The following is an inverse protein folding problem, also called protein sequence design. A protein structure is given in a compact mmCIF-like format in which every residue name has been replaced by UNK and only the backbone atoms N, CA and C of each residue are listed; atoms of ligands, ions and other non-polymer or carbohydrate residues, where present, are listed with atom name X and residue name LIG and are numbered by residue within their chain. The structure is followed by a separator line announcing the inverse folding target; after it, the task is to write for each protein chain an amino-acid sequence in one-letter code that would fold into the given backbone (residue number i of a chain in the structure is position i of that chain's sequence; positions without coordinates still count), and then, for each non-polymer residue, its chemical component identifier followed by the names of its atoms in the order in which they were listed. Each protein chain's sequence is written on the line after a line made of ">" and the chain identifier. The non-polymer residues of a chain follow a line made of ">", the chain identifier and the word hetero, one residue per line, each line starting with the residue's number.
data_IF_547403468934
#
_entry.id   IF_547403468934
#
_cell.length_a   1.000
_cell.length_b   1.000
_cell.length_c   1.000
_cell.angle_alpha   90.00
_cell.angle_beta   90.00
_cell.angle_gamma   90.00
#
_symmetry.space_group_name_H-M   'P 1'
#
loop_
_entity.id
_entity.type
_entity.pdbx_description
1 polymer ?
#
# COMPACT_ATOMS: atom_id res chain seq x y z
N UNK A 1 29.95 43.22 -15.88
CA UNK A 1 28.87 42.77 -16.38
C UNK A 1 28.70 41.43 -15.95
N UNK A 2 28.05 40.89 -14.92
CA UNK A 2 27.99 39.85 -14.30
C UNK A 2 26.79 39.14 -15.15
N UNK A 3 27.27 38.17 -15.84
CA UNK A 3 25.90 36.70 -16.31
C UNK A 3 25.64 36.10 -15.25
N UNK A 4 23.68 36.09 -14.98
CA UNK A 4 23.29 35.41 -14.02
C UNK A 4 23.30 33.91 -14.25
N UNK A 5 24.33 33.44 -13.47
CA UNK A 5 24.71 31.73 -13.73
C UNK A 5 23.02 31.14 -13.06
N UNK A 6 22.77 30.33 -14.04
CA UNK A 6 21.37 29.93 -13.69
C UNK A 6 22.19 28.31 -13.22
N UNK A 7 21.65 28.67 -12.51
CA UNK A 7 21.82 27.61 -11.24
C UNK A 7 20.60 26.65 -11.99
N UNK A 8 21.46 25.22 -12.66
CA UNK A 8 20.41 24.26 -13.18
C UNK A 8 19.86 23.76 -11.99
N UNK A 9 18.31 23.89 -11.86
CA UNK A 9 17.65 23.19 -10.47
C UNK A 9 18.20 21.78 -10.92
N UNK A 10 18.49 20.67 -9.99
CA UNK A 10 18.35 19.59 -10.05
C UNK A 10 16.68 18.80 -10.50
N UNK A 11 16.55 18.13 -11.15
CA UNK A 11 15.48 18.04 -11.39
C UNK A 11 14.90 17.67 -9.96
N UNK A 12 13.59 17.92 -9.88
CA UNK A 12 12.95 17.58 -8.35
C UNK A 12 13.23 15.62 -8.18
N UNK A 13 13.81 15.30 -7.26
CA UNK A 13 13.94 13.90 -6.90
C UNK A 13 12.68 12.60 -7.38
N UNK A 14 11.44 13.62 -7.13
CA UNK A 14 9.94 12.58 -7.61
C UNK A 14 10.12 12.38 -8.86
N UNK A 15 11.04 13.18 -9.96
CA UNK A 15 11.20 12.46 -11.11
C UNK A 15 12.17 11.78 -11.34
N UNK A 16 12.89 11.30 -10.86
CA UNK A 16 14.22 10.29 -10.42
C UNK A 16 13.74 9.07 -10.08
N UNK A 17 12.22 8.71 -9.28
CA UNK A 17 12.17 7.42 -9.10
C UNK A 17 11.86 6.64 -10.04
N UNK A 18 12.16 5.01 -10.07
CA UNK A 18 11.47 4.15 -11.19
C UNK A 18 10.11 3.70 -11.04
N UNK A 19 9.67 3.52 -11.62
CA UNK A 19 8.36 3.06 -12.05
C UNK A 19 7.92 1.90 -11.10
N UNK A 20 6.63 2.18 -10.18
CA UNK A 20 6.36 0.98 -9.31
C UNK A 20 6.67 -0.12 -10.01
N UNK A 21 7.11 -1.11 -9.14
CA UNK A 21 7.30 -2.49 -9.96
C UNK A 21 5.42 -3.35 -9.84
N UNK A 22 4.19 -2.92 -9.28
CA UNK A 22 3.35 -3.51 -8.88
C UNK A 22 2.46 -2.49 -8.04
N UNK A 23 1.80 -3.00 -7.80
CA UNK A 23 0.29 -2.09 -6.53
C UNK A 23 0.31 -3.55 -5.51
N UNK A 24 0.61 -2.88 -4.34
CA UNK A 24 -0.14 -3.22 -3.05
C UNK A 24 -0.94 -2.85 -2.59
N UNK A 25 -2.01 -4.30 -2.77
CA UNK A 25 -3.41 -3.48 -2.40
C UNK A 25 -4.09 -3.82 -0.77
N UNK A 26 -4.29 -2.91 -0.35
CA UNK A 26 -4.67 -2.67 0.66
C UNK A 26 -6.01 -3.54 1.31
N UNK A 27 -6.26 -4.09 2.59
CA UNK A 27 -7.22 -4.43 2.87
C UNK A 27 -8.99 -4.22 2.50
N UNK A 28 -8.64 -3.08 3.17
CA UNK A 28 -9.88 -2.18 2.70
C UNK A 28 -10.16 -2.20 1.21
N UNK A 29 -9.72 -2.31 0.37
CA UNK A 29 -10.18 -1.91 -1.29
C UNK A 29 -10.64 -3.56 -1.90
N UNK A 30 -10.22 -4.90 -0.85
CA UNK A 30 -10.90 -5.70 -1.23
C UNK A 30 -11.89 -6.04 -0.39
N UNK A 31 -11.85 -5.74 0.54
CA UNK A 31 -12.94 -5.53 1.64
C UNK A 31 -14.65 -5.01 0.55
N UNK A 32 -14.24 -3.52 -0.19
CA UNK A 32 -15.06 -2.90 -0.55
C UNK A 32 -15.44 -4.21 -1.27
N UNK A 33 -14.99 -4.59 -2.44
CA UNK A 33 -15.49 -5.23 -3.56
C UNK A 33 -16.31 -6.62 -3.00
N UNK A 34 -15.35 -7.56 -2.25
CA UNK A 34 -16.02 -8.43 -1.55
C UNK A 34 -17.30 -8.36 -1.08
N UNK A 35 -17.60 -7.39 -0.42
CA UNK A 35 -18.82 -6.72 0.65
C UNK A 35 -19.63 -6.09 -0.66
N UNK A 36 -19.17 -5.69 -1.81
CA UNK A 36 -20.06 -5.01 -2.65
C UNK A 36 -20.36 -3.63 -1.67
N UNK A 37 -19.84 -2.98 -1.39
CA UNK A 37 -19.75 -1.59 -0.25
C UNK A 37 -20.45 -0.55 -1.18
N UNK A 38 -21.44 0.30 -0.72
CA UNK A 38 -22.47 0.54 -1.62
C UNK A 38 -21.73 2.21 -1.88
N UNK A 39 -20.69 2.56 -1.38
CA UNK A 39 -20.08 3.93 -1.33
C UNK A 39 -18.56 3.70 -2.38
N UNK A 40 -17.96 2.49 -2.00
CA UNK A 40 -16.92 2.61 -2.66
C UNK A 40 -16.30 1.76 -3.20
N UNK A 41 -17.39 0.47 -3.55
CA UNK A 41 -17.15 -0.81 -4.54
C UNK A 41 -16.94 -0.23 -5.75
N UNK A 42 -17.52 0.69 -6.46
CA UNK A 42 -16.97 0.91 -7.90
C UNK A 42 -15.86 1.43 -8.26
N UNK A 43 -15.57 2.65 -6.91
CA UNK A 43 -14.17 3.17 -7.24
C UNK A 43 -13.23 1.95 -6.85
N UNK A 44 -13.16 1.44 -5.88
CA UNK A 44 -12.35 0.37 -5.51
C UNK A 44 -12.07 -0.95 -6.87
N UNK A 45 -13.49 -0.88 -7.27
CA UNK A 45 -13.10 -1.88 -8.92
C UNK A 45 -12.42 -1.14 -9.59
N UNK A 46 -12.34 0.28 -10.10
CA UNK A 46 -12.28 0.76 -10.75
C UNK A 46 -10.65 1.06 -10.72
N UNK A 47 -10.24 1.46 -9.63
CA UNK A 47 -8.46 1.42 -9.04
C UNK A 47 -7.91 0.25 -9.44
N UNK A 48 -8.60 -0.94 -9.22
CA UNK A 48 -7.81 -2.57 -9.18
C UNK A 48 -7.63 -2.71 -11.09
N UNK A 49 -8.67 -1.86 -11.80
CA UNK A 49 -8.67 -2.64 -12.89
C UNK A 49 -7.61 -1.48 -13.82
N UNK A 50 -7.52 -0.42 -13.24
CA UNK A 50 -6.89 0.54 -13.78
C UNK A 50 -5.10 0.18 -13.36
N UNK A 51 -5.00 0.11 -11.95
CA UNK A 51 -3.60 -0.24 -11.51
C UNK A 51 -2.83 -1.74 -12.03
N UNK A 52 -3.69 -2.85 -12.54
CA UNK A 52 -4.06 -4.03 -12.58
C UNK A 52 -3.61 -3.93 -14.46
N UNK A 53 -3.96 -3.31 -14.75
CA UNK A 53 -3.45 -2.71 -16.20
C UNK A 53 -1.87 -2.64 -16.45
N UNK A 54 -1.21 -1.99 -15.94
CA UNK A 54 -0.30 -1.31 -15.70
C UNK A 54 0.96 -2.38 -14.99
N UNK A 55 0.96 -3.20 -14.03
CA UNK A 55 1.47 -3.64 -13.14
C UNK A 55 0.90 -4.80 -12.45
N UNK A 56 1.19 -5.71 -12.28
CA UNK A 56 0.44 -6.77 -11.15
C UNK A 56 0.34 -6.32 -9.91
N UNK A 57 -1.16 -6.92 -9.44
CA UNK A 57 -1.60 -6.25 -8.14
C UNK A 57 -1.39 -7.63 -7.13
N UNK A 58 -0.90 -6.91 -5.99
CA UNK A 58 0.10 -7.74 -5.09
C UNK A 58 -0.55 -7.75 -3.88
N UNK A 59 -0.68 -9.02 -3.24
CA UNK A 59 -1.24 -8.81 -1.72
C UNK A 59 -0.06 -10.04 -0.75
N UNK A 60 -0.19 -9.82 0.14
CA UNK A 60 0.77 -10.46 1.35
C UNK A 60 -0.36 -11.48 2.26
N UNK A 61 0.69 -11.75 3.37
CA UNK A 61 -0.22 -12.62 4.28
C UNK A 61 -1.03 -11.38 5.57
N UNK A 62 -0.42 -10.40 5.62
CA UNK A 62 -0.70 -9.48 6.56
C UNK A 62 -2.42 -8.87 5.64
N UNK A 63 -2.58 -8.60 4.47
CA UNK A 63 -3.44 -8.61 3.70
C UNK A 63 -4.42 -9.18 4.06
N UNK A 64 -4.09 -10.78 3.63
CA UNK A 64 -5.00 -11.97 3.62
C UNK A 64 -5.71 -12.50 5.31
N UNK A 65 -4.28 -12.21 5.83
CA UNK A 65 -4.82 -12.18 8.03
C UNK A 65 -6.23 -10.98 7.87
N UNK A 66 -5.98 -9.90 7.33
CA UNK A 66 -7.29 -8.72 7.62
C UNK A 66 -8.98 -9.19 6.78
N UNK A 67 -8.62 -10.16 5.68
CA UNK A 67 -10.10 -10.38 5.23
C UNK A 67 -10.34 -11.14 5.56
N UNK A 68 -9.65 -12.72 6.37
CA UNK A 68 -9.65 -13.84 6.91
C UNK A 68 -11.25 -13.93 7.32
N UNK A 69 -11.57 -12.73 8.49
CA UNK A 69 -12.48 -12.84 9.60
C UNK A 69 -13.75 -12.69 8.74
N UNK A 70 -13.85 -12.26 7.29
CA UNK A 70 -14.92 -12.62 6.99
C UNK A 70 -15.34 -13.79 6.23
N UNK A 71 -14.50 -14.34 6.47
CA UNK A 71 -14.91 -16.26 6.21
C UNK A 71 -14.81 -16.97 7.13
N UNK A 72 -15.84 -18.06 7.04
CA UNK A 72 -15.49 -18.82 7.87
C UNK A 72 -14.80 -20.36 7.70
N UNK A 73 -13.81 -20.45 5.90
CA UNK A 73 -14.03 -22.00 5.46
C UNK A 73 -13.07 -20.75 4.60
N UNK A 74 -11.76 -21.37 4.77
CA UNK A 74 -9.92 -20.99 3.55
C UNK A 74 -10.97 -20.83 2.29
N UNK A 75 -11.39 -22.04 2.03
CA UNK A 75 -11.91 -22.81 0.58
C UNK A 75 -12.72 -21.58 0.31
N UNK A 76 -13.76 -20.86 1.14
CA UNK A 76 -14.15 -19.88 0.11
C UNK A 76 -13.39 -18.65 -0.13
N UNK A 77 -12.36 -18.46 1.06
CA UNK A 77 -11.96 -17.26 0.96
C UNK A 77 -11.04 -16.98 -0.18
N UNK A 78 -10.64 -18.57 -0.79
CA UNK A 78 -9.49 -18.53 -1.63
C UNK A 78 -10.52 -18.65 -2.95
N UNK A 79 -12.27 -19.08 -3.06
CA UNK A 79 -12.69 -18.63 -4.19
C UNK A 79 -13.29 -17.34 -4.69
N UNK A 80 -13.76 -16.63 -3.23
CA UNK A 80 -13.33 -15.48 -3.72
C UNK A 80 -12.33 -14.48 -4.15
N UNK A 81 -11.07 -14.87 -3.93
CA UNK A 81 -10.22 -14.06 -4.53
C UNK A 81 -9.57 -14.53 -6.05
N UNK A 82 -10.01 -15.36 -5.67
CA UNK A 82 -9.74 -16.42 -7.40
C UNK A 82 -10.79 -15.63 -8.67
N UNK A 83 -11.35 -14.53 -8.27
CA UNK A 83 -12.27 -13.88 -9.16
C UNK A 83 -11.47 -12.59 -9.67
N UNK A 84 -10.25 -12.14 -8.83
CA UNK A 84 -9.37 -11.15 -8.82
C UNK A 84 -7.62 -11.54 -9.58
N UNK A 85 -7.01 -11.06 -10.08
CA UNK A 85 -5.83 -11.42 -11.01
C UNK A 85 -4.71 -11.17 -9.84
N UNK A 86 -4.58 -11.46 -8.74
CA UNK A 86 -4.11 -11.11 -7.41
C UNK A 86 -2.84 -11.95 -7.90
N UNK A 87 -1.52 -11.32 -7.23
CA UNK A 87 -0.40 -12.37 -7.08
C UNK A 87 0.44 -12.48 -5.72
N UNK A 88 0.56 -13.57 -5.08
CA UNK A 88 1.17 -13.72 -3.44
C UNK A 88 2.23 -13.18 -3.39
N UNK A 89 2.97 -11.92 -2.45
CA UNK A 89 4.32 -12.21 -2.17
C UNK A 89 4.76 -12.47 -0.83
N UNK A 90 5.44 -13.29 -0.01
CA UNK A 90 5.47 -13.02 0.99
C UNK A 90 6.22 -11.51 1.99
N UNK A 91 6.01 -11.49 3.01
CA UNK A 91 6.37 -10.36 3.92
C UNK A 91 7.83 -10.56 3.73
N UNK A 92 8.80 -9.96 2.89
CA UNK A 92 10.00 -9.23 3.01
C UNK A 92 10.91 -9.15 4.37
N UNK A 93 11.60 -9.82 5.04
CA UNK A 93 12.42 -9.72 6.24
C UNK A 93 12.53 -8.05 6.79
N UNK A 94 13.05 -7.56 5.66
CA UNK A 94 13.59 -6.03 4.99
C UNK A 94 12.56 -4.90 5.84
N UNK A 95 10.91 -6.00 4.91
CA UNK A 95 10.23 -4.90 5.84
C UNK A 95 9.90 -5.04 7.15
N UNK A 96 9.81 -6.15 7.59
CA UNK A 96 9.37 -6.15 9.35
C UNK A 96 10.39 -5.17 9.98
N UNK A 97 11.83 -4.94 9.94
CA UNK A 97 12.60 -4.03 10.47
C UNK A 97 12.24 -2.74 10.15
N UNK A 98 11.99 -2.68 9.12
CA UNK A 98 11.79 -1.32 8.62
C UNK A 98 10.11 -0.81 9.51
N UNK A 99 8.90 -1.62 9.49
CA UNK A 99 7.93 -1.82 10.36
C UNK A 99 8.19 -1.28 11.75
N UNK A 100 9.20 -1.65 12.42
CA UNK A 100 10.04 -1.60 13.38
C UNK A 100 10.33 -0.55 13.51
N UNK A 101 11.00 0.61 12.92
CA UNK A 101 11.82 1.70 12.54
C UNK A 101 10.10 2.77 12.87
N UNK A 102 9.34 2.36 11.96
CA UNK A 102 7.85 3.32 11.77
C UNK A 102 7.66 2.86 13.33
N UNK A 103 7.01 2.05 13.70
CA UNK A 103 6.68 1.80 15.17
C UNK A 103 7.67 2.75 15.92
N UNK A 104 8.38 2.70 16.11
CA UNK A 104 9.81 3.29 16.94
C UNK A 104 9.15 4.91 16.77
N UNK A 105 8.85 5.64 15.36
CA UNK A 105 8.54 6.93 15.43
C UNK A 105 7.31 7.24 16.15
N UNK A 106 6.22 6.24 15.29
CA UNK A 106 4.95 6.52 16.01
C UNK A 106 4.81 6.49 17.61
N UNK A 107 5.72 5.66 18.04
CA UNK A 107 6.06 5.66 19.86
C UNK A 107 6.29 6.83 20.33
N UNK A 108 7.43 7.30 19.59
CA UNK A 108 7.71 8.93 20.05
C UNK A 108 7.10 9.94 19.97
N UNK A 109 5.95 9.78 19.11
CA UNK A 109 5.02 10.66 18.91
C UNK A 109 3.31 10.59 19.89
N UNK A 110 3.77 9.53 20.73
CA UNK A 110 2.92 9.52 21.69
C UNK A 110 1.68 8.74 21.54
N UNK A 111 2.49 7.23 20.59
CA UNK A 111 1.35 6.00 20.22
C UNK A 111 0.68 5.25 21.21
N UNK A 112 -0.31 4.99 21.20
CA UNK A 112 -0.96 4.03 22.39
C UNK A 112 -0.43 2.54 22.22
N UNK A 113 -0.49 2.09 20.84
CA UNK A 113 -0.23 0.56 21.02
C UNK A 113 1.36 0.31 21.23
N UNK A 114 1.13 -0.76 21.75
CA UNK A 114 2.46 -1.30 22.61
C UNK A 114 3.34 -2.42 21.43
N UNK A 115 2.53 -3.07 20.10
CA UNK A 115 3.49 -3.45 19.04
C UNK A 115 3.05 -2.69 17.66
N UNK A 116 3.96 -3.46 16.79
CA UNK A 116 3.71 -3.02 15.02
C UNK A 116 1.94 -3.12 14.53
N UNK A 117 0.97 -2.01 14.18
CA UNK A 117 0.05 -2.67 13.81
C UNK A 117 0.37 -3.05 12.06
N UNK A 118 -0.80 -3.53 11.34
CA UNK A 118 -0.57 -4.27 10.49
C UNK A 118 -0.23 -3.11 8.99
N UNK A 119 -0.92 -1.87 9.53
CA UNK A 119 -0.27 -0.85 8.35
C UNK A 119 1.42 -0.50 8.42
N UNK A 120 1.69 -0.62 9.24
CA UNK A 120 3.42 -0.85 9.21
C UNK A 120 3.95 -1.46 8.07
N UNK A 121 3.20 -2.64 8.43
CA UNK A 121 4.20 -4.00 7.70
C UNK A 121 3.74 -3.78 6.45
N UNK A 122 2.50 -3.44 5.91
CA UNK A 122 1.94 -3.18 4.46
C UNK A 122 2.69 -2.15 4.08
N UNK A 123 3.28 -1.03 4.70
CA UNK A 123 3.51 0.13 4.25
C UNK A 123 4.76 0.20 3.80
N UNK A 124 5.45 -0.62 4.71
CA UNK A 124 7.03 -1.16 4.36
C UNK A 124 7.25 -2.30 3.46
N UNK A 125 6.65 -2.96 3.13
CA UNK A 125 6.40 -4.07 2.32
C UNK A 125 6.42 -3.52 0.93
N UNK A 126 5.38 -2.51 0.67
CA UNK A 126 5.53 -1.57 -0.55
C UNK A 126 6.76 -0.94 -0.74
N UNK A 127 7.37 0.07 0.39
CA UNK A 127 8.37 0.57 -0.16
C UNK A 127 9.72 0.08 -0.21
N UNK A 128 10.09 -1.53 0.52
CA UNK A 128 10.84 -2.54 -0.04
C UNK A 128 11.03 -3.11 -1.09
N UNK A 129 9.73 -3.51 -1.95
CA UNK A 129 9.65 -4.33 -3.20
C UNK A 129 9.52 -3.00 -4.37
N UNK A 130 9.55 -1.85 -4.08
CA UNK A 130 9.18 -1.03 -5.05
C UNK A 130 7.95 -0.91 -5.83
N UNK A 131 6.88 -1.25 -4.79
CA UNK A 131 5.13 -0.91 -4.92
C UNK A 131 4.83 -0.05 -4.51
N UNK A 132 3.55 0.42 -5.33
CA UNK A 132 2.99 1.22 -5.01
C UNK A 132 1.87 0.82 -4.38
N UNK A 133 1.29 1.67 -3.55
CA UNK A 133 0.06 1.36 -2.05
C UNK A 133 -1.69 1.66 -2.94
N UNK A 134 -2.22 0.74 -3.24
CA UNK A 134 -3.86 1.42 -3.14
C UNK A 134 -4.18 1.22 -2.04
N UNK A 135 -4.97 2.21 -1.68
CA UNK A 135 -5.71 1.99 0.01
C UNK A 135 -6.97 3.07 -0.16
N UNK A 136 -8.10 3.04 0.70
CA UNK A 136 -8.65 4.16 1.03
C UNK A 136 -8.13 4.86 2.03
N UNK A 137 -7.04 4.37 3.09
CA UNK A 137 -6.95 5.32 4.34
C UNK A 137 -5.27 5.69 4.17
N UNK A 138 -5.17 6.61 3.36
CA UNK A 138 -3.67 7.17 2.98
C UNK A 138 -3.05 8.04 4.35
N UNK A 139 -3.49 8.29 5.26
CA UNK A 139 -3.30 9.50 6.42
C UNK A 139 -1.70 8.73 6.80
N UNK A 140 -1.98 7.76 7.64
CA UNK A 140 -1.01 6.96 8.27
C UNK A 140 0.00 6.55 7.53
N UNK A 141 -0.55 6.19 6.23
CA UNK A 141 1.05 5.32 5.49
C UNK A 141 1.86 6.71 4.34
N UNK A 142 1.11 8.37 4.40
CA UNK A 142 1.85 9.06 4.20
C UNK A 142 2.66 9.57 5.20
N UNK A 143 1.78 9.38 6.57
CA UNK A 143 2.82 10.05 7.86
C UNK A 143 4.22 9.13 8.27
N UNK A 144 4.18 8.19 7.74
CA UNK A 144 5.27 6.92 8.21
C UNK A 144 6.03 6.64 7.40
N UNK A 145 4.95 6.39 5.80
CA UNK A 145 6.37 6.20 4.57
C UNK A 145 5.82 7.07 3.81
N UNK A 146 6.58 8.57 3.77
CA UNK A 146 6.48 9.74 3.33
C UNK A 146 7.15 9.58 1.47
N UNK A 147 8.10 8.11 1.23
CA UNK A 147 8.28 8.07 0.17
C UNK A 147 7.48 7.15 -0.62
N UNK A 148 6.29 6.58 0.32
CA UNK A 148 5.91 6.00 -0.48
C UNK A 148 4.46 6.34 -1.55
N UNK A 149 4.59 5.51 -2.93
CA UNK A 149 3.47 5.95 -4.05
C UNK A 149 2.41 5.49 -3.81
N UNK A 150 1.23 6.18 -3.40
CA UNK A 150 -0.04 6.12 -2.97
C UNK A 150 -1.15 6.42 -3.96
N UNK A 151 -1.84 5.15 -4.28
CA UNK A 151 -3.11 5.55 -5.20
C UNK A 151 -4.40 5.46 -3.87
N UNK A 152 -5.35 6.72 -3.87
CA UNK A 152 -6.09 6.75 -2.65
C UNK A 152 -7.21 7.61 -3.20
N UNK A 153 -8.17 7.46 -2.64
CA UNK A 153 -9.31 8.74 -3.11
C UNK A 153 -8.72 9.83 -2.92
N UNK A 154 -9.15 10.86 -3.71
CA UNK A 154 -9.04 12.49 -3.49
C UNK A 154 -9.69 13.38 -2.08
N UNK A 155 -8.94 13.67 -1.62
CA UNK A 155 -9.68 14.09 -0.54
C UNK A 155 -10.53 15.41 -0.44
#
# INVERSE_FOLDING_TARGET
>A
MQQPTHAVREPDARYLQPAATGTLVDSCILIDVLADDPQWCDWSLEQLDRCGQQAPLVINPIILAEISPRFERAADLEAALAALPLVRQALPWDAAFLAGQAFKVYRGAQGAKTSPMPDFYIGAHALVNGLQLLTRDAARYRSYFPRLQIVAPEA
#
